data_IF_523602302494
#
_entry.id   IF_523602302494
#
_cell.length_a   1.000
_cell.length_b   1.000
_cell.length_c   1.000
_cell.angle_alpha   90.00
_cell.angle_beta   90.00
_cell.angle_gamma   90.00
#
_symmetry.space_group_name_H-M   'P 1'
#
loop_
_entity.id
_entity.type
_entity.pdbx_description
1 polymer ?
#
# COMPACT_ATOMS: atom_id res chain seq x y z
N UNK A 1 -0.28 30.59 -2.77
CA UNK A 1 -0.27 29.12 -1.90
C UNK A 1 -0.47 27.93 -2.53
N UNK A 2 -1.14 27.65 -3.53
CA UNK A 2 -1.91 26.50 -4.39
C UNK A 2 -0.73 25.85 -5.55
N UNK A 3 0.40 27.18 -5.66
CA UNK A 3 0.84 26.34 -6.35
C UNK A 3 2.52 26.19 -6.04
N UNK A 4 2.47 26.58 -4.66
CA UNK A 4 4.05 25.92 -3.46
C UNK A 4 3.26 24.96 -3.40
N UNK A 5 2.04 24.28 -2.71
CA UNK A 5 1.19 23.15 -2.21
C UNK A 5 1.29 22.24 -3.25
N UNK A 6 1.50 22.07 -4.75
CA UNK A 6 1.75 21.57 -5.84
C UNK A 6 2.78 21.30 -6.13
N UNK A 7 3.89 22.33 -6.08
CA UNK A 7 5.23 21.94 -6.29
C UNK A 7 5.75 20.55 -5.25
N UNK A 8 5.30 20.85 -3.97
CA UNK A 8 5.90 19.94 -2.41
C UNK A 8 5.09 18.64 -2.97
N UNK A 9 4.09 18.65 -3.93
CA UNK A 9 3.23 17.20 -3.86
C UNK A 9 4.08 16.63 -5.45
N UNK A 10 4.51 17.13 -6.41
CA UNK A 10 5.04 16.70 -7.42
C UNK A 10 6.89 16.91 -7.24
N UNK A 11 7.44 17.15 -6.14
CA UNK A 11 8.71 16.88 -5.88
C UNK A 11 9.13 15.62 -4.87
N UNK A 12 7.75 15.59 -4.09
CA UNK A 12 7.75 14.25 -3.19
C UNK A 12 7.44 13.03 -3.88
N UNK A 13 7.00 12.97 -5.12
CA UNK A 13 6.98 12.19 -5.71
C UNK A 13 7.75 11.67 -7.03
N UNK A 14 8.96 12.34 -7.01
CA UNK A 14 9.76 12.25 -8.11
C UNK A 14 11.08 12.32 -6.88
N UNK A 15 11.27 12.06 -5.61
CA UNK A 15 12.27 11.31 -5.22
C UNK A 15 11.79 10.91 -3.49
N UNK A 16 12.67 9.26 -3.12
CA UNK A 16 12.37 8.98 -2.42
C UNK A 16 12.43 9.97 -0.82
N UNK A 17 11.72 10.36 -0.30
CA UNK A 17 11.87 10.84 1.04
C UNK A 17 12.60 10.35 2.10
N UNK A 18 13.72 10.70 2.32
CA UNK A 18 15.11 9.86 3.08
C UNK A 18 14.44 10.05 4.63
N UNK A 19 15.01 8.79 5.35
CA UNK A 19 14.47 9.32 7.07
C UNK A 19 14.60 10.47 7.34
N UNK A 20 16.12 11.14 7.65
CA UNK A 20 15.98 12.38 8.24
C UNK A 20 15.29 13.53 7.53
N UNK A 21 15.02 13.56 6.29
CA UNK A 21 13.51 14.34 5.64
C UNK A 21 12.60 13.81 6.04
N UNK A 22 12.20 12.84 6.25
CA UNK A 22 10.66 11.96 6.64
C UNK A 22 11.11 13.07 8.47
N UNK A 23 11.89 12.41 9.07
CA UNK A 23 11.95 13.21 10.55
C UNK A 23 11.89 14.79 10.61
N UNK A 24 11.97 15.33 9.83
CA UNK A 24 11.54 16.92 9.75
C UNK A 24 10.65 17.22 9.28
N UNK A 25 9.66 16.20 8.56
CA UNK A 25 8.38 16.66 7.85
C UNK A 25 7.38 15.96 8.74
N UNK A 26 7.31 14.71 9.31
CA UNK A 26 6.60 14.15 9.94
C UNK A 26 5.90 15.01 11.52
N UNK A 27 6.25 15.90 11.96
CA UNK A 27 6.27 16.83 12.61
C UNK A 27 5.25 18.00 12.45
N UNK A 28 5.83 18.74 10.88
CA UNK A 28 4.94 19.66 10.15
C UNK A 28 3.95 19.27 10.23
N UNK A 29 3.82 17.83 9.35
CA UNK A 29 2.33 17.13 8.76
C UNK A 29 1.28 17.07 9.98
N UNK A 30 1.99 16.64 11.45
CA UNK A 30 1.57 16.74 12.58
C UNK A 30 0.92 17.95 12.73
N UNK A 31 0.95 19.18 12.68
CA UNK A 31 0.97 20.51 13.09
C UNK A 31 0.18 21.30 12.36
N UNK A 32 -0.11 20.71 10.80
CA UNK A 32 -0.86 21.43 9.90
C UNK A 32 -2.20 20.80 10.51
N UNK A 33 -2.23 19.51 11.01
CA UNK A 33 -3.39 18.54 11.11
C UNK A 33 -4.11 19.42 12.46
N UNK A 34 -3.20 19.59 13.32
CA UNK A 34 -3.97 19.64 15.20
C UNK A 34 -4.00 21.44 14.87
N UNK A 35 -3.46 22.18 14.11
CA UNK A 35 -3.88 23.05 13.74
C UNK A 35 -5.19 23.51 12.65
N UNK A 36 -5.69 23.01 12.25
CA UNK A 36 -6.92 23.16 11.64
C UNK A 36 -6.63 23.62 10.02
N UNK A 37 -4.95 23.90 9.39
CA UNK A 37 -4.10 24.31 8.68
C UNK A 37 -3.46 25.30 9.43
N UNK A 38 -2.42 26.00 8.61
CA UNK A 38 -1.18 26.90 8.63
C UNK A 38 -1.02 27.87 7.95
N UNK A 39 -1.40 28.70 8.35
CA UNK A 39 -1.44 29.97 7.51
C UNK A 39 -2.67 30.92 7.00
N UNK A 40 -3.49 30.26 7.84
CA UNK A 40 -5.59 30.31 6.89
C UNK A 40 -5.95 31.12 8.17
N UNK A 41 -6.83 31.94 8.05
CA UNK A 41 -8.10 32.28 8.79
C UNK A 41 -8.73 31.37 9.16
N UNK A 42 -10.10 31.09 9.97
CA UNK A 42 -11.13 30.28 10.56
C UNK A 42 -12.33 30.43 9.37
N UNK A 43 -12.09 31.62 8.48
CA UNK A 43 -12.92 31.45 7.74
C UNK A 43 -12.92 30.87 6.18
N UNK A 44 -11.38 30.75 5.97
CA UNK A 44 -11.31 30.33 4.71
C UNK A 44 -11.20 28.35 5.18
N UNK A 45 -12.11 27.86 4.98
CA UNK A 45 -12.68 26.65 5.39
C UNK A 45 -12.09 25.73 4.10
N UNK A 46 -12.63 26.15 2.97
CA UNK A 46 -12.18 25.42 1.69
C UNK A 46 -10.49 24.67 1.30
N UNK A 47 -10.11 25.99 1.63
CA UNK A 47 -9.06 25.78 1.42
C UNK A 47 -8.07 25.42 2.72
N UNK A 48 -8.88 24.82 3.56
CA UNK A 48 -8.01 24.24 5.19
C UNK A 48 -8.34 22.54 4.65
N UNK A 49 -9.86 22.45 4.18
CA UNK A 49 -9.58 21.68 3.80
C UNK A 49 -9.13 20.45 2.80
N UNK A 50 -8.82 21.77 1.91
CA UNK A 50 -7.64 20.94 0.62
C UNK A 50 -6.28 20.98 1.68
N UNK A 51 -5.64 22.09 2.26
CA UNK A 51 -4.45 21.35 3.37
C UNK A 51 -4.20 20.46 3.57
N UNK A 52 -5.51 19.74 4.26
CA UNK A 52 -5.58 18.95 5.18
C UNK A 52 -5.50 17.22 4.20
N UNK A 53 -6.38 17.61 3.06
CA UNK A 53 -6.20 16.45 2.11
C UNK A 53 -4.98 16.20 1.34
N UNK A 54 -3.89 17.24 1.63
CA UNK A 54 -2.84 17.29 0.52
C UNK A 54 -1.76 16.70 1.42
N UNK A 55 -2.15 16.74 3.49
CA UNK A 55 -1.14 16.44 4.19
C UNK A 55 -2.24 14.83 4.11
N UNK A 56 -2.76 14.06 4.22
CA UNK A 56 -3.17 13.08 3.75
C UNK A 56 -2.51 11.94 2.95
N UNK A 57 -3.02 12.91 1.73
CA UNK A 57 -1.99 12.50 0.14
C UNK A 57 -0.84 11.95 0.47
N UNK A 58 -0.10 13.06 0.86
CA UNK A 58 1.57 12.85 1.33
C UNK A 58 1.86 11.98 2.12
N UNK A 59 0.76 11.52 3.54
CA UNK A 59 0.88 10.50 4.29
C UNK A 59 0.80 8.78 3.58
N UNK A 60 -0.02 8.96 3.20
CA UNK A 60 -0.55 7.43 2.19
C UNK A 60 0.58 7.33 1.36
N UNK A 61 0.82 8.20 0.48
CA UNK A 61 2.09 8.03 -0.61
C UNK A 61 3.10 7.41 0.11
N UNK A 62 3.91 8.13 1.40
CA UNK A 62 4.65 7.44 2.38
C UNK A 62 4.68 6.43 2.58
N UNK A 63 3.55 6.09 3.23
CA UNK A 63 3.60 4.56 3.60
C UNK A 63 2.90 3.48 2.46
N UNK A 64 2.62 3.82 1.26
CA UNK A 64 2.37 2.83 0.46
C UNK A 64 4.15 2.72 -0.07
N UNK A 65 5.00 3.65 -0.51
CA UNK A 65 6.43 3.17 -0.34
C UNK A 65 7.18 2.58 0.64
N UNK A 66 7.07 2.78 2.04
CA UNK A 66 7.85 1.84 3.33
C UNK A 66 6.78 0.51 3.09
N UNK A 67 6.03 0.44 2.59
CA UNK A 67 5.13 -1.09 2.06
C UNK A 67 6.07 -1.73 0.92
N UNK A 68 6.39 -1.31 -0.11
CA UNK A 68 7.16 -1.43 -0.97
C UNK A 68 8.54 -1.65 -0.36
N UNK A 69 9.56 -0.84 0.18
CA UNK A 69 10.62 -1.19 0.90
C UNK A 69 10.76 -2.16 1.34
N UNK A 70 9.76 -2.77 2.59
CA UNK A 70 9.39 -3.29 3.23
C UNK A 70 9.42 -5.03 2.90
N UNK A 71 8.80 -4.80 1.48
CA UNK A 71 9.04 -6.28 0.87
C UNK A 71 10.06 -6.70 0.37
N UNK A 72 10.62 -5.86 -0.12
CA UNK A 72 12.53 -5.44 -1.07
C UNK A 72 12.95 -6.13 -0.17
N UNK A 73 13.20 -5.48 1.38
CA UNK A 73 14.00 -5.73 2.42
C UNK A 73 13.39 -7.75 2.96
N UNK A 74 12.47 -8.00 2.62
CA UNK A 74 12.17 -9.52 2.71
C UNK A 74 12.70 -10.20 1.95
N UNK A 75 12.32 -10.21 1.00
CA UNK A 75 12.84 -10.77 -0.40
C UNK A 75 14.68 -10.50 -0.75
N UNK A 76 15.08 -9.59 -0.45
CA UNK A 76 16.63 -9.47 -0.60
C UNK A 76 17.37 -9.64 1.10
N UNK A 77 17.39 -9.72 2.07
CA UNK A 77 17.73 -10.01 2.96
C UNK A 77 17.28 -10.55 4.25
N UNK A 78 17.16 -11.90 3.98
CA UNK A 78 16.42 -13.31 5.47
C UNK A 78 17.14 -12.67 6.55
N UNK A 79 17.69 -12.17 6.84
CA UNK A 79 18.50 -11.88 8.53
C UNK A 79 17.48 -11.11 8.85
N UNK A 80 17.05 -9.88 7.89
CA UNK A 80 15.97 -8.89 8.33
C UNK A 80 14.25 -9.55 7.91
N UNK A 81 14.15 -10.23 7.64
CA UNK A 81 13.02 -10.74 7.19
C UNK A 81 11.75 -10.36 8.44
N UNK A 82 11.75 -10.87 9.85
CA UNK A 82 11.05 -10.40 10.82
C UNK A 82 10.88 -9.07 11.08
N UNK A 83 11.99 -8.52 10.97
CA UNK A 83 11.65 -6.85 11.34
C UNK A 83 10.71 -5.86 10.27
N UNK A 84 11.08 -6.47 8.87
CA UNK A 84 10.87 -5.93 7.92
C UNK A 84 8.76 -5.92 8.10
N UNK A 85 8.67 -7.38 8.11
CA UNK A 85 7.18 -8.12 8.09
C UNK A 85 6.42 -7.05 9.01
N UNK A 86 6.87 -6.74 10.78
CA UNK A 86 6.52 -6.20 11.38
C UNK A 86 5.97 -5.14 11.11
N UNK A 87 6.88 -4.46 10.50
CA UNK A 87 6.70 -2.85 9.53
C UNK A 87 5.53 -2.96 8.66
N UNK A 88 5.86 -4.08 8.02
CA UNK A 88 4.91 -4.22 6.48
C UNK A 88 3.19 -3.99 7.54
N UNK A 89 2.86 -4.84 8.58
CA UNK A 89 2.02 -5.20 9.11
C UNK A 89 1.80 -3.83 10.04
N UNK A 90 2.36 -3.34 10.73
CA UNK A 90 2.17 -2.12 11.34
C UNK A 90 1.83 -1.06 10.36
N UNK A 91 2.55 -0.77 9.20
CA UNK A 91 2.02 0.08 8.00
C UNK A 91 0.48 0.00 7.02
N UNK A 92 0.32 -1.13 7.20
CA UNK A 92 -0.95 -1.94 7.06
C UNK A 92 -2.05 -1.50 7.75
N UNK A 93 -1.76 -2.19 8.74
CA UNK A 93 -3.39 -2.37 10.11
C UNK A 93 -3.17 -0.80 10.16
N UNK A 94 -2.53 0.39 10.24
CA UNK A 94 -2.60 1.57 10.07
C UNK A 94 -3.87 2.51 9.12
N UNK A 95 -3.57 1.97 8.51
CA UNK A 95 -4.07 2.24 7.07
C UNK A 95 -5.21 1.32 6.72
N UNK A 96 -6.15 0.27 7.36
CA UNK A 96 -6.90 -0.63 6.92
C UNK A 96 -8.44 0.41 6.98
N UNK A 97 -8.37 0.97 7.90
CA UNK A 97 -9.59 2.11 8.01
C UNK A 97 -9.73 2.93 6.94
N UNK A 98 -8.87 3.18 5.98
CA UNK A 98 -8.89 4.42 4.87
C UNK A 98 -8.07 3.92 3.56
N UNK A 99 -7.99 2.63 3.52
CA UNK A 99 -7.39 2.20 2.83
C UNK A 99 -7.37 2.38 1.05
N UNK A 100 -6.55 3.94 0.85
CA UNK A 100 -6.78 3.80 -0.73
C UNK A 100 -6.29 3.10 -1.77
N UNK A 101 -6.74 3.21 -3.22
CA UNK A 101 -6.22 2.10 -4.05
C UNK A 101 -4.85 1.99 -4.19
N UNK A 102 -4.14 3.00 -4.36
CA UNK A 102 -2.69 3.27 -4.44
C UNK A 102 -1.88 2.07 -3.14
N UNK A 103 -2.22 2.27 -2.36
CA UNK A 103 -1.88 1.04 -1.75
C UNK A 103 -1.92 0.21 -1.71
N UNK A 104 -3.46 -0.60 -1.68
CA UNK A 104 -3.72 -2.06 -1.95
C UNK A 104 -2.56 -2.61 -3.37
N UNK A 105 -2.78 -1.56 -4.43
CA UNK A 105 -1.97 -1.78 -5.70
C UNK A 105 -0.33 -1.76 -5.01
N UNK A 106 -0.25 -0.98 -4.10
CA UNK A 106 1.68 -1.52 -3.39
C UNK A 106 1.45 -2.78 -2.61
N UNK A 107 0.65 -2.98 -1.95
CA UNK A 107 0.47 -4.49 -1.40
C UNK A 107 0.13 -5.70 -2.32
N UNK A 108 -0.19 -5.78 -3.68
CA UNK A 108 -0.66 -6.88 -4.53
C UNK A 108 0.96 -6.68 -5.29
N UNK A 109 1.56 -6.22 -5.43
CA UNK A 109 2.81 -6.37 -5.76
C UNK A 109 3.66 -6.99 -4.77
N UNK A 110 3.22 -7.35 -4.09
CA UNK A 110 4.00 -8.44 -2.69
C UNK A 110 3.45 -10.05 -3.29
N UNK A 111 1.95 -9.71 -3.68
CA UNK A 111 1.34 -11.21 -4.05
C UNK A 111 1.69 -11.95 -4.84
N UNK A 112 2.66 -11.50 -5.66
CA UNK A 112 3.43 -12.87 -6.88
C UNK A 112 4.79 -12.50 -6.36
N UNK A 113 5.17 -11.78 -5.50
CA UNK A 113 7.12 -11.63 -5.15
C UNK A 113 7.94 -13.26 -5.68
N UNK A 114 8.83 -13.04 -6.48
CA UNK A 114 9.17 -14.71 -6.34
C UNK A 114 9.64 -15.47 -5.05
N UNK A 115 10.11 -14.60 -4.45
CA UNK A 115 10.41 -15.34 -2.80
C UNK A 115 8.87 -15.66 -1.90
N UNK A 116 9.42 -16.90 -1.76
CA UNK A 116 7.85 -17.50 -0.82
C UNK A 116 7.16 -16.33 0.13
N UNK A 117 8.50 -15.61 1.05
CA UNK A 117 8.30 -15.55 2.01
C UNK A 117 7.71 -13.75 2.26
N UNK A 118 8.13 -13.30 0.86
CA UNK A 118 7.74 -12.12 0.95
C UNK A 118 6.22 -12.08 0.57
N UNK A 119 5.96 -12.99 -0.19
CA UNK A 119 4.57 -13.42 -0.57
C UNK A 119 3.72 -13.42 0.84
N UNK A 120 4.21 -14.55 1.93
CA UNK A 120 3.75 -14.57 3.28
C UNK A 120 3.56 -13.66 4.23
N UNK A 121 4.86 -12.46 3.85
CA UNK A 121 4.30 -11.01 4.89
C UNK A 121 3.44 -10.12 4.14
N UNK A 122 3.34 -10.23 2.94
CA UNK A 122 1.98 -9.36 2.31
C UNK A 122 0.86 -10.07 2.05
N UNK A 123 0.78 -11.21 2.32
CA UNK A 123 -0.78 -11.99 2.76
C UNK A 123 -0.79 -11.41 4.66
N UNK A 124 0.10 -11.93 5.07
CA UNK A 124 0.25 -11.20 6.67
C UNK A 124 -0.52 -9.88 6.88
N UNK A 125 0.19 -8.75 6.12
CA UNK A 125 -0.17 -7.45 6.07
C UNK A 125 -1.79 -6.81 5.18
N UNK A 126 -1.96 -8.01 4.47
CA UNK A 126 -3.15 -7.58 3.59
C UNK A 126 -4.41 -8.19 4.86
N UNK A 127 -4.29 -8.73 5.38
CA UNK A 127 -5.54 -9.50 6.51
C UNK A 127 -6.60 -8.13 7.24
N UNK A 128 -6.17 -7.09 7.38
CA UNK A 128 -7.15 -6.44 7.88
C UNK A 128 -7.48 -5.40 7.23
N UNK A 129 -7.26 -5.65 5.77
CA UNK A 129 -7.47 -4.96 4.55
C UNK A 129 -9.23 -5.21 4.10
N UNK A 130 -9.49 -4.19 4.23
CA UNK A 130 -11.18 -4.02 3.51
C UNK A 130 -11.09 -4.36 2.00
N UNK A 131 -11.27 -5.52 1.38
CA UNK A 131 -11.48 -5.31 -0.04
C UNK A 131 -13.22 -5.37 -0.60
N UNK A 132 -13.80 -5.79 -0.07
CA UNK A 132 -15.07 -5.91 -0.47
C UNK A 132 -15.57 -5.78 -1.51
N UNK A 133 -15.07 -4.41 -2.23
CA UNK A 133 -15.56 -3.83 -2.94
C UNK A 133 -14.69 -3.97 -4.77
N UNK A 134 -13.69 -4.92 -4.08
CA UNK A 134 -13.32 -5.58 -5.11
C UNK A 134 -13.58 -6.80 -5.34
N UNK A 135 -14.06 -7.69 -6.85
CA UNK A 135 -14.76 -8.80 -7.28
C UNK A 135 -13.94 -9.86 -7.79
N UNK A 136 -13.11 -9.85 -8.21
CA UNK A 136 -12.01 -10.04 -8.93
C UNK A 136 -10.62 -9.62 -8.68
N UNK A 137 -9.90 -10.61 -8.73
CA UNK A 137 -8.33 -10.04 -8.53
C UNK A 137 -7.91 -11.38 -8.94
N UNK A 138 -7.23 -11.57 -10.12
CA UNK A 138 -6.38 -12.72 -10.85
C UNK A 138 -5.05 -13.08 -10.21
N UNK A 139 -4.26 -12.34 -9.47
CA UNK A 139 -2.67 -12.32 -8.33
C UNK A 139 -3.43 -13.32 -7.62
N UNK A 140 -4.67 -12.57 -6.71
CA UNK A 140 -4.63 -13.38 -5.32
C UNK A 140 -5.20 -15.10 -5.62
N UNK A 141 -6.29 -14.71 -7.22
CA UNK A 141 -6.60 -16.15 -7.43
C UNK A 141 -5.37 -17.36 -7.65
N UNK A 142 -4.39 -16.50 -8.30
CA UNK A 142 -3.35 -17.46 -8.66
C UNK A 142 -2.24 -18.30 -7.04
N UNK A 143 -2.32 -17.15 -6.48
CA UNK A 143 -1.82 -17.83 -5.13
C UNK A 143 -3.01 -18.79 -4.11
N UNK A 144 -4.05 -18.76 -4.01
CA UNK A 144 -5.02 -19.34 -3.51
C UNK A 144 -4.01 -21.28 -4.00
N UNK A 145 -3.29 -21.38 -5.16
CA UNK A 145 -2.92 -22.40 -5.55
C UNK A 145 -1.24 -22.62 -6.09
N UNK A 146 -0.97 -21.23 -4.81
CA UNK A 146 0.69 -21.56 -4.42
C UNK A 146 1.51 -23.53 -4.39
N UNK A 147 2.67 -23.17 -4.41
CA UNK A 147 3.20 -24.42 -3.95
C UNK A 147 3.75 -24.77 -2.30
N UNK A 148 3.19 -23.08 -2.15
CA UNK A 148 3.67 -23.02 -0.38
C UNK A 148 2.25 -23.23 0.30
N UNK A 149 2.10 -23.87 0.82
CA UNK A 149 0.85 -24.05 1.50
C UNK A 149 0.59 -22.82 2.39
N UNK A 150 1.09 -22.32 3.00
CA UNK A 150 1.32 -21.32 4.01
C UNK A 150 0.64 -20.53 3.38
N UNK A 151 1.41 -19.52 2.32
CA UNK A 151 0.73 -18.95 0.97
C UNK A 151 -0.62 -18.85 0.64
N UNK A 152 -0.43 -20.33 0.33
CA UNK A 152 -2.18 -20.88 -0.38
C UNK A 152 -3.42 -20.61 0.52
N UNK A 153 -2.96 -20.77 1.81
CA UNK A 153 -4.24 -21.00 3.13
C UNK A 153 -4.34 -19.82 3.07
N UNK A 154 -3.25 -18.30 3.15
CA UNK A 154 -3.54 -16.84 3.82
C UNK A 154 -4.20 -16.37 2.88
N UNK A 155 -4.01 -16.88 1.46
CA UNK A 155 -4.75 -16.33 0.20
C UNK A 155 -5.61 -16.61 0.19
N UNK A 156 -6.21 -17.76 0.53
CA UNK A 156 -7.62 -18.65 0.39
C UNK A 156 -8.50 -17.60 1.35
N UNK A 157 -8.03 -17.71 2.62
CA UNK A 157 -8.54 -17.26 3.68
C UNK A 157 -9.11 -15.26 3.07
N UNK A 158 -8.52 -14.76 2.65
CA UNK A 158 -8.78 -13.21 2.07
C UNK A 158 -9.35 -13.57 1.38
N UNK A 159 -9.72 -14.36 0.29
CA UNK A 159 -10.39 -14.78 -1.11
C UNK A 159 -11.72 -15.07 -0.49
N UNK A 160 -11.88 -15.89 0.61
CA UNK A 160 -13.29 -16.13 0.89
C UNK A 160 -13.91 -15.03 1.86
N UNK A 161 -12.75 -14.22 3.07
CA UNK A 161 -13.32 -13.23 3.96
C UNK A 161 -13.89 -12.20 3.21
N UNK A 162 -13.18 -11.81 2.27
CA UNK A 162 -13.20 -9.92 1.24
C UNK A 162 -14.43 -10.61 -0.26
N UNK A 163 -14.98 -11.68 -0.48
CA UNK A 163 -15.64 -12.59 -0.85
C UNK A 163 -15.64 -12.61 -2.63
N UNK A 164 -14.46 -12.87 -2.74
CA UNK A 164 -14.18 -12.93 -4.42
C UNK A 164 -14.48 -13.86 -4.90
N UNK A 165 -14.75 -13.43 -6.00
CA UNK A 165 -15.78 -14.38 -7.09
C UNK A 165 -14.90 -14.17 -8.18
N UNK A 166 -15.05 -15.58 -9.38
CA UNK A 166 -14.56 -16.18 -10.19
C UNK A 166 -15.58 -15.43 -11.67
N UNK A 167 -15.06 -14.55 -11.93
CA UNK A 167 -16.10 -13.78 -13.11
C UNK A 167 -15.94 -15.23 -14.32
N UNK A 168 -16.73 -14.77 -15.20
CA UNK A 168 -17.35 -15.88 -16.17
C UNK A 168 -15.89 -15.58 -17.44
N UNK A 169 -15.56 -14.30 -17.52
CA UNK A 169 -13.95 -14.11 -18.58
C UNK A 169 -12.78 -14.17 -18.10
N UNK A 170 -12.46 -14.95 -17.28
CA UNK A 170 -11.41 -15.13 -16.17
C UNK A 170 -10.22 -15.71 -16.44
N UNK A 171 -10.27 -16.34 -18.27
CA UNK A 171 -8.91 -16.89 -18.55
C UNK A 171 -8.70 -15.91 -19.03
N UNK A 172 -9.05 -14.69 -19.51
CA UNK A 172 -8.58 -13.61 -20.21
C UNK A 172 -7.49 -12.83 -19.69
N UNK A 173 -8.32 -12.69 -18.50
CA UNK A 173 -7.57 -11.60 -17.29
C UNK A 173 -6.08 -12.84 -16.57
N UNK A 174 -6.26 -14.31 -16.44
CA UNK A 174 -5.25 -15.17 -16.11
C UNK A 174 -3.93 -15.10 -17.09
N UNK A 175 -4.48 -15.14 -18.63
CA UNK A 175 -3.69 -15.23 -19.65
C UNK A 175 -2.52 -14.11 -20.12
N UNK A 176 -3.30 -12.68 -19.37
CA UNK A 176 -2.68 -11.23 -19.43
C UNK A 176 -1.68 -11.48 -18.38
N UNK A 177 -1.85 -12.39 -17.24
CA UNK A 177 -1.03 -12.25 -16.14
C UNK A 177 -0.04 -13.15 -16.28
N UNK A 178 0.16 -14.44 -16.87
CA UNK A 178 1.14 -15.18 -17.64
C UNK A 178 2.08 -14.73 -18.63
N UNK A 179 1.32 -13.90 -19.28
CA UNK A 179 1.74 -13.17 -20.32
C UNK A 179 3.50 -11.90 -19.99
N UNK A 180 2.65 -11.54 -19.20
CA UNK A 180 3.25 -10.53 -18.44
C UNK A 180 4.41 -11.06 -17.77
N UNK A 181 4.47 -12.15 -16.99
CA UNK A 181 5.34 -12.46 -16.05
C UNK A 181 6.26 -13.54 -16.66
N UNK A 182 6.05 -14.05 -18.16
CA UNK A 182 6.93 -14.56 -18.82
C UNK A 182 8.07 -14.05 -19.83
N UNK A 183 7.47 -12.36 -20.20
CA UNK A 183 8.32 -12.34 -21.27
C UNK A 183 9.46 -11.46 -20.09
N UNK A 184 9.71 -11.71 -18.97
CA UNK A 184 11.12 -10.98 -18.55
C UNK A 184 11.74 -11.73 -17.50
#
# INVERSE_FOLDING_TARGET
MAIESLKVRSLAKQQAIDQKTFSYIAPLLSQVIRKQGMGLDSSQVEEVVEQIALVADIMSFLAAKAAKNCLSVIGGYPQLIKAATTGLISICSALAPDSSDAYICALLSGFLHPEAQARYAAFQAAQPLDMTDIKWLSELWTICHDKDERNASLALDLWVENGFSIPPDCLNSLLLLLGEHFLH
#
